data_IF_339881774455
#
_entry.id   IF_339881774455
#
_cell.length_a   1.000
_cell.length_b   1.000
_cell.length_c   1.000
_cell.angle_alpha   90.00
_cell.angle_beta   90.00
_cell.angle_gamma   90.00
#
_symmetry.space_group_name_H-M   'P 1'
#
loop_
_entity.id
_entity.type
_entity.pdbx_description
1 polymer ?
#
# COMPACT_ATOMS: atom_id res chain seq x y z
N UNK A 1 -80.11 -52.50 -50.06
CA UNK A 1 -79.17 -52.20 -49.77
C UNK A 1 -78.10 -51.72 -49.84
N UNK A 2 -77.84 -50.18 -49.30
CA UNK A 2 -76.66 -49.55 -49.45
C UNK A 2 -75.61 -49.64 -48.72
N UNK A 3 -74.36 -49.27 -49.30
CA UNK A 3 -73.21 -49.56 -48.37
C UNK A 3 -72.68 -48.58 -47.82
N UNK A 4 -72.56 -49.00 -46.30
CA UNK A 4 -71.70 -48.26 -45.11
C UNK A 4 -70.32 -48.98 -44.88
N UNK A 5 -69.52 -48.95 -45.93
CA UNK A 5 -68.27 -49.15 -45.15
C UNK A 5 -67.27 -48.32 -45.66
N UNK A 6 -67.16 -46.89 -45.90
CA UNK A 6 -65.83 -46.06 -45.88
C UNK A 6 -65.28 -45.30 -44.70
N UNK A 7 -66.34 -45.13 -43.78
CA UNK A 7 -66.12 -44.44 -42.38
C UNK A 7 -64.90 -44.35 -41.48
N UNK A 8 -65.19 -46.11 -41.05
CA UNK A 8 -63.89 -46.41 -39.98
C UNK A 8 -62.75 -46.76 -40.67
N UNK A 9 -62.47 -46.67 -42.33
CA UNK A 9 -60.57 -47.02 -42.69
C UNK A 9 -60.46 -45.36 -42.10
N UNK A 10 -60.92 -44.34 -42.22
CA UNK A 10 -60.39 -42.76 -42.69
C UNK A 10 -60.03 -42.48 -40.90
N UNK A 11 -60.58 -43.02 -39.64
CA UNK A 11 -60.36 -42.59 -38.60
C UNK A 11 -59.21 -43.18 -37.90
N UNK A 12 -59.05 -44.90 -37.99
CA UNK A 12 -57.71 -45.13 -38.05
C UNK A 12 -56.31 -44.47 -38.30
N UNK A 13 -56.48 -44.04 -39.57
CA UNK A 13 -55.63 -43.26 -40.55
C UNK A 13 -54.93 -42.47 -39.80
N UNK A 14 -55.71 -41.28 -39.55
CA UNK A 14 -55.89 -40.02 -38.59
C UNK A 14 -55.12 -40.13 -37.10
N UNK A 15 -55.72 -41.36 -36.17
CA UNK A 15 -55.01 -41.77 -34.77
C UNK A 15 -53.68 -41.78 -34.92
N UNK A 16 -53.37 -42.71 -35.88
CA UNK A 16 -51.94 -43.09 -36.19
C UNK A 16 -50.99 -41.63 -36.95
N UNK A 17 -51.21 -40.55 -37.46
CA UNK A 17 -50.75 -39.71 -37.93
C UNK A 17 -50.65 -38.47 -36.54
N UNK A 18 -51.83 -38.76 -35.61
CA UNK A 18 -51.30 -38.04 -34.14
C UNK A 18 -50.46 -38.72 -33.56
N UNK A 19 -50.02 -39.56 -33.63
CA UNK A 19 -49.34 -40.65 -32.49
C UNK A 19 -47.41 -40.48 -33.29
N UNK A 20 -47.47 -40.42 -34.63
CA UNK A 20 -46.61 -39.94 -34.83
C UNK A 20 -46.48 -38.77 -34.59
N UNK A 21 -46.98 -37.96 -35.10
CA UNK A 21 -46.31 -36.19 -35.29
C UNK A 21 -45.85 -35.99 -33.41
N UNK A 22 -46.63 -36.74 -32.04
CA UNK A 22 -46.38 -36.26 -30.79
C UNK A 22 -44.84 -37.14 -31.00
N UNK A 23 -44.56 -37.95 -31.32
CA UNK A 23 -42.95 -39.00 -31.24
C UNK A 23 -42.47 -37.41 -31.81
N UNK A 24 -42.90 -37.51 -33.21
CA UNK A 24 -41.67 -36.51 -33.99
C UNK A 24 -40.94 -34.90 -32.66
N UNK A 25 -41.80 -34.63 -32.42
CA UNK A 25 -42.17 -33.34 -31.18
C UNK A 25 -41.18 -33.66 -29.95
N UNK A 26 -41.51 -35.15 -29.59
CA UNK A 26 -40.37 -35.78 -28.05
C UNK A 26 -39.04 -35.55 -28.89
N UNK A 27 -38.79 -36.37 -30.02
CA UNK A 27 -37.54 -36.63 -30.23
C UNK A 27 -37.00 -35.42 -30.64
N UNK A 28 -37.41 -34.13 -31.05
CA UNK A 28 -37.32 -32.83 -31.24
C UNK A 28 -36.30 -32.00 -30.40
N UNK A 29 -37.37 -31.96 -29.12
CA UNK A 29 -37.42 -31.65 -27.98
C UNK A 29 -36.30 -32.12 -27.00
N UNK A 30 -36.24 -33.45 -26.88
CA UNK A 30 -35.10 -33.94 -26.39
C UNK A 30 -33.35 -33.70 -27.24
N UNK A 31 -33.72 -33.33 -28.26
CA UNK A 31 -32.76 -33.11 -29.40
C UNK A 31 -32.10 -31.88 -28.87
N UNK A 32 -32.95 -30.69 -28.60
CA UNK A 32 -32.93 -29.58 -28.11
C UNK A 32 -32.65 -29.15 -26.86
N UNK A 33 -32.70 -30.48 -26.01
CA UNK A 33 -32.02 -30.18 -24.68
C UNK A 33 -31.06 -30.67 -24.57
N UNK A 34 -30.78 -31.65 -25.22
CA UNK A 34 -29.14 -31.78 -25.02
C UNK A 34 -28.37 -30.94 -26.19
N UNK A 35 -28.32 -30.64 -26.91
CA UNK A 35 -27.81 -29.14 -27.79
C UNK A 35 -27.57 -28.19 -26.15
N UNK A 36 -28.20 -28.15 -25.97
CA UNK A 36 -28.75 -26.17 -24.81
C UNK A 36 -27.41 -27.23 -23.77
N UNK A 37 -27.21 -28.42 -23.22
CA UNK A 37 -26.92 -28.77 -22.26
C UNK A 37 -25.44 -28.90 -22.83
N UNK A 38 -25.03 -29.55 -23.46
CA UNK A 38 -23.72 -29.42 -24.63
C UNK A 38 -23.12 -27.67 -24.99
N UNK A 39 -24.01 -26.76 -24.86
CA UNK A 39 -23.60 -25.58 -25.09
C UNK A 39 -23.04 -25.23 -24.04
N UNK A 40 -23.76 -25.40 -22.56
CA UNK A 40 -24.04 -24.86 -21.47
C UNK A 40 -22.74 -25.32 -20.92
N UNK A 41 -22.21 -26.81 -21.01
CA UNK A 41 -21.24 -27.13 -20.78
C UNK A 41 -19.69 -26.65 -21.05
N UNK A 42 -20.16 -26.69 -22.76
CA UNK A 42 -18.58 -26.16 -23.27
C UNK A 42 -18.42 -24.18 -22.65
N UNK A 43 -19.37 -23.63 -22.62
CA UNK A 43 -19.54 -22.37 -22.03
C UNK A 43 -18.98 -22.50 -20.56
N UNK A 44 -19.13 -23.42 -19.83
CA UNK A 44 -18.62 -23.12 -18.36
C UNK A 44 -17.39 -24.07 -18.16
N UNK A 45 -16.70 -24.58 -19.44
CA UNK A 45 -15.17 -25.29 -19.32
C UNK A 45 -14.65 -24.13 -19.76
N UNK A 46 -15.32 -23.33 -20.77
CA UNK A 46 -14.47 -21.87 -21.25
C UNK A 46 -14.12 -21.21 -20.03
N UNK A 47 -14.83 -20.43 -19.49
CA UNK A 47 -14.95 -19.81 -17.95
C UNK A 47 -13.94 -20.23 -17.21
N UNK A 48 -13.83 -21.39 -16.89
CA UNK A 48 -13.17 -22.34 -15.92
C UNK A 48 -11.57 -21.77 -16.49
N UNK A 49 -11.20 -22.47 -17.79
CA UNK A 49 -10.06 -22.16 -18.37
C UNK A 49 -9.38 -20.93 -18.39
N UNK A 50 -10.25 -19.49 -18.77
CA UNK A 50 -10.46 -18.60 -19.12
C UNK A 50 -9.79 -17.78 -17.69
N UNK A 51 -10.74 -18.57 -16.48
CA UNK A 51 -10.24 -18.42 -15.09
C UNK A 51 -8.70 -18.70 -14.75
N UNK A 52 -8.46 -19.95 -14.50
CA UNK A 52 -7.25 -20.40 -14.68
C UNK A 52 -6.27 -20.06 -14.92
N UNK A 53 -6.20 -19.31 -16.65
CA UNK A 53 -5.07 -18.22 -17.33
C UNK A 53 -5.58 -17.22 -16.68
N UNK A 54 -6.13 -16.46 -16.20
CA UNK A 54 -6.28 -15.48 -15.34
C UNK A 54 -5.40 -15.79 -13.93
N UNK A 55 -5.75 -16.83 -13.31
CA UNK A 55 -4.62 -16.29 -12.03
C UNK A 55 -3.49 -16.61 -12.29
N UNK A 56 -3.15 -17.95 -13.22
CA UNK A 56 -1.25 -18.04 -14.10
C UNK A 56 -0.79 -16.39 -14.38
N UNK A 57 -0.97 -15.41 -15.03
CA UNK A 57 -1.33 -14.18 -15.06
C UNK A 57 -1.03 -12.88 -13.97
N UNK A 58 -1.60 -13.67 -12.97
CA UNK A 58 -1.57 -12.53 -12.15
C UNK A 58 0.05 -12.33 -11.11
N UNK A 59 0.40 -11.47 -11.07
CA UNK A 59 2.08 -11.38 -10.80
C UNK A 59 1.87 -12.41 -9.32
N UNK A 60 3.22 -12.71 -8.77
CA UNK A 60 3.49 -13.53 -7.86
C UNK A 60 2.97 -12.92 -6.40
N UNK A 61 2.71 -12.96 -5.14
CA UNK A 61 2.25 -12.33 -4.21
C UNK A 61 3.52 -11.57 -4.10
N UNK A 62 3.34 -10.43 -3.44
CA UNK A 62 4.61 -9.35 -2.97
C UNK A 62 5.25 -10.54 -1.76
N UNK A 63 6.40 -10.89 -1.53
CA UNK A 63 7.30 -11.26 -0.48
C UNK A 63 6.74 -10.91 0.70
N UNK A 64 6.76 -11.77 1.83
CA UNK A 64 6.18 -11.89 3.05
C UNK A 64 7.40 -10.95 3.97
N UNK A 65 6.91 -9.85 4.56
CA UNK A 65 7.46 -9.03 5.51
C UNK A 65 8.82 -10.04 6.45
N UNK A 66 10.28 -9.74 5.92
CA UNK A 66 10.91 -10.68 7.17
C UNK A 66 11.07 -10.07 7.92
N UNK A 67 10.83 -9.12 8.63
CA UNK A 67 10.52 -8.37 10.06
C UNK A 67 10.14 -6.89 9.71
N UNK A 68 10.55 -5.96 10.86
CA UNK A 68 9.87 -4.95 10.87
C UNK A 68 10.84 -3.67 11.73
N UNK A 69 10.09 -2.66 10.63
CA UNK A 69 10.89 -1.62 11.44
C UNK A 69 10.56 -0.78 12.51
N UNK A 70 11.96 -0.34 13.71
CA UNK A 70 11.80 0.39 14.91
C UNK A 70 11.89 1.87 14.51
N UNK A 71 10.70 2.67 14.95
CA UNK A 71 11.27 4.13 14.33
C UNK A 71 11.79 4.94 15.77
N UNK A 72 13.04 5.58 14.98
CA UNK A 72 13.82 6.52 16.53
C UNK A 72 13.83 7.54 16.32
N UNK A 73 13.78 8.21 17.37
CA UNK A 73 13.75 9.22 17.58
C UNK A 73 14.86 10.35 17.48
N UNK A 74 15.41 11.51 17.11
CA UNK A 74 16.11 12.42 17.63
C UNK A 74 16.00 13.65 18.12
N UNK A 75 16.34 14.63 18.91
CA UNK A 75 16.45 16.14 18.75
C UNK A 75 17.84 17.16 19.10
N UNK A 76 17.77 17.81 18.63
CA UNK A 76 18.54 19.24 19.18
C UNK A 76 17.92 19.95 19.91
N UNK A 77 18.42 20.42 20.82
CA UNK A 77 18.37 21.55 21.88
C UNK A 77 19.56 22.38 22.16
N UNK A 78 19.30 23.43 21.19
CA UNK A 78 19.86 24.71 21.19
C UNK A 78 20.01 25.67 22.53
N UNK A 79 21.54 26.29 23.27
CA UNK A 79 21.32 27.00 24.38
C UNK A 79 20.60 28.21 23.96
N UNK A 80 19.93 28.35 24.47
CA UNK A 80 19.51 30.24 24.39
C UNK A 80 20.40 31.21 24.68
N UNK A 81 21.23 30.51 24.82
CA UNK A 81 22.65 31.65 25.49
C UNK A 81 23.46 31.86 24.44
N UNK A 82 23.67 31.01 23.44
CA UNK A 82 24.45 30.22 22.64
C UNK A 82 25.58 29.37 22.89
N UNK A 83 26.36 29.21 21.56
CA UNK A 83 27.73 28.52 21.66
C UNK A 83 27.18 26.76 22.27
N UNK A 84 26.39 26.45 22.24
CA UNK A 84 26.29 24.87 23.54
C UNK A 84 24.88 24.56 22.71
N UNK A 85 24.92 23.17 21.96
CA UNK A 85 23.55 22.59 21.49
C UNK A 85 24.05 20.99 22.29
N UNK A 86 22.87 21.25 22.44
CA UNK A 86 22.17 19.27 22.80
C UNK A 86 22.13 18.43 21.75
N UNK A 87 22.27 17.56 21.95
CA UNK A 87 21.88 16.53 21.17
C UNK A 87 21.44 14.96 21.42
N UNK A 88 20.40 14.60 20.61
CA UNK A 88 19.81 12.96 20.93
C UNK A 88 20.21 12.06 19.76
N UNK A 89 20.11 10.96 19.46
CA UNK A 89 19.65 10.32 18.72
C UNK A 89 19.41 8.91 18.76
N UNK A 90 18.28 7.89 18.32
CA UNK A 90 18.23 6.72 18.55
C UNK A 90 17.25 6.56 19.78
N UNK A 91 16.62 7.55 20.43
CA UNK A 91 15.45 7.50 21.05
C UNK A 91 14.26 6.65 21.20
N UNK A 92 13.95 6.16 21.75
CA UNK A 92 12.55 5.13 21.64
C UNK A 92 11.61 6.42 21.41
N UNK A 93 11.42 7.20 22.03
CA UNK A 93 9.91 8.43 21.46
C UNK A 93 10.85 9.76 21.52
N UNK A 94 9.45 10.64 21.30
CA UNK A 94 9.73 12.01 20.97
C UNK A 94 9.85 12.58 22.36
N UNK A 95 9.43 12.14 23.40
CA UNK A 95 9.87 12.82 24.98
C UNK A 95 11.38 12.28 25.52
N UNK A 96 11.42 11.39 24.97
CA UNK A 96 12.99 10.54 25.34
C UNK A 96 14.03 11.34 25.09
N UNK A 97 14.14 11.62 23.35
CA UNK A 97 14.64 12.07 22.36
C UNK A 97 14.69 13.73 22.85
N UNK A 98 13.93 14.57 23.14
CA UNK A 98 13.72 16.04 23.39
C UNK A 98 14.46 16.23 25.25
N UNK A 99 14.27 14.99 26.00
CA UNK A 99 14.89 15.30 27.33
C UNK A 99 15.83 14.84 27.08
N UNK A 100 16.35 13.79 26.64
CA UNK A 100 17.91 13.57 26.82
C UNK A 100 18.84 14.87 25.38
N UNK A 101 18.30 15.41 24.45
CA UNK A 101 19.03 16.51 24.20
C UNK A 101 19.23 17.65 25.42
N UNK A 102 17.92 17.72 26.18
CA UNK A 102 18.06 18.55 26.97
C UNK A 102 19.18 18.57 28.22
N UNK A 103 19.40 17.49 28.53
CA UNK A 103 20.39 17.18 29.65
C UNK A 103 21.43 17.00 28.78
N UNK A 104 22.03 17.24 27.95
CA UNK A 104 22.89 16.85 26.79
C UNK A 104 23.55 18.72 26.85
N UNK A 105 22.89 19.28 26.20
CA UNK A 105 22.58 20.83 26.48
C UNK A 105 23.38 21.14 27.65
N UNK A 106 22.82 20.63 29.01
CA UNK A 106 22.78 21.76 30.14
C UNK A 106 24.56 20.86 30.77
N UNK A 107 24.47 19.63 30.25
CA UNK A 107 25.95 18.91 30.70
C UNK A 107 26.99 19.68 30.12
N UNK A 108 26.74 19.78 28.87
CA UNK A 108 28.08 21.21 28.55
C UNK A 108 28.31 22.79 28.21
N UNK A 109 27.25 22.69 29.70
CA UNK A 109 27.15 23.83 30.31
C UNK A 109 26.07 25.55 29.74
N UNK A 110 25.10 24.63 28.72
CA UNK A 110 24.47 25.41 28.58
C UNK A 110 22.99 26.05 28.94
N UNK A 111 23.33 26.08 30.19
CA UNK A 111 21.90 26.87 30.90
C UNK A 111 20.97 26.41 30.96
N UNK A 112 19.81 27.22 31.09
CA UNK A 112 18.72 26.83 30.70
C UNK A 112 18.27 26.34 29.40
N UNK A 113 18.82 25.09 29.01
CA UNK A 113 18.64 24.91 27.72
C UNK A 113 17.35 24.34 27.71
N UNK A 114 16.45 25.24 26.74
CA UNK A 114 15.12 24.66 27.01
C UNK A 114 14.26 25.05 26.05
N UNK A 115 13.07 24.45 26.41
CA UNK A 115 11.95 24.66 26.10
C UNK A 115 11.66 24.01 24.98
N UNK A 116 11.98 23.87 23.86
CA UNK A 116 11.17 23.29 22.63
C UNK A 116 12.29 22.89 21.70
N UNK A 117 13.00 21.60 21.95
CA UNK A 117 13.54 21.12 21.29
C UNK A 117 13.38 20.48 19.95
N UNK A 118 13.96 20.93 19.00
CA UNK A 118 13.86 20.58 17.54
C UNK A 118 13.65 18.84 17.37
N UNK A 119 12.81 18.03 17.64
CA UNK A 119 12.57 16.49 17.61
C UNK A 119 12.64 16.09 15.79
N UNK A 120 13.16 15.08 15.68
CA UNK A 120 12.95 14.68 14.27
C UNK A 120 12.62 12.74 14.14
N UNK A 121 12.50 11.86 13.77
CA UNK A 121 11.62 11.03 13.47
C UNK A 121 12.71 10.12 12.34
N UNK A 122 13.06 9.23 12.29
CA UNK A 122 13.59 8.85 11.21
C UNK A 122 14.32 8.78 10.20
N UNK A 123 14.88 10.45 10.49
CA UNK A 123 15.74 11.26 9.52
C UNK A 123 16.98 11.86 9.69
N UNK A 124 17.48 12.71 9.09
CA UNK A 124 18.65 13.33 9.48
C UNK A 124 18.39 14.37 10.14
N UNK A 125 19.00 15.24 11.17
CA UNK A 125 18.84 16.98 10.86
C UNK A 125 20.23 17.72 10.80
N UNK A 126 20.45 18.95 10.67
CA UNK A 126 21.27 19.61 10.70
C UNK A 126 20.68 21.11 11.48
N UNK A 127 22.23 21.97 12.00
CA UNK A 127 22.09 23.13 12.85
C UNK A 127 22.99 24.17 11.58
N UNK A 128 22.73 24.96 10.92
CA UNK A 128 23.15 25.81 10.29
C UNK A 128 23.32 27.07 11.40
N UNK A 129 24.52 27.46 11.13
CA UNK A 129 24.75 29.04 11.86
C UNK A 129 25.13 29.96 11.13
N UNK A 130 24.06 30.87 11.15
CA UNK A 130 24.05 32.28 10.36
C UNK A 130 24.58 33.37 11.05
N UNK A 131 24.92 34.37 10.65
CA UNK A 131 25.56 35.69 11.43
C UNK A 131 25.23 35.95 12.77
N UNK A 132 23.69 35.81 12.93
CA UNK A 132 23.34 36.55 14.28
C UNK A 132 22.10 35.52 14.49
N UNK A 133 21.54 34.41 14.00
CA UNK A 133 20.73 33.38 14.51
C UNK A 133 20.87 32.05 13.86
N UNK A 134 20.45 31.25 13.91
CA UNK A 134 20.84 29.48 13.54
C UNK A 134 19.46 28.70 13.14
N UNK A 135 19.42 28.07 11.92
CA UNK A 135 18.58 27.31 10.86
C UNK A 135 18.64 26.37 11.77
N UNK A 136 17.34 25.17 11.61
CA UNK A 136 17.25 23.82 11.98
C UNK A 136 16.67 23.62 10.81
N UNK A 137 16.97 22.00 10.65
CA UNK A 137 16.64 21.71 9.48
C UNK A 137 16.33 19.94 9.38
N UNK A 138 15.60 19.16 8.70
CA UNK A 138 15.39 17.72 8.87
C UNK A 138 15.21 17.54 7.56
N UNK A 139 15.75 16.31 7.38
CA UNK A 139 15.47 15.35 5.81
C UNK A 139 15.63 13.78 5.99
N UNK A 140 15.43 12.80 4.91
CA UNK A 140 15.82 11.89 4.58
C UNK A 140 17.43 11.18 5.18
N UNK A 141 17.63 12.12 4.72
CA UNK A 141 19.58 12.15 4.15
C UNK A 141 20.14 13.40 4.92
N UNK A 142 21.41 13.19 5.31
CA UNK A 142 21.80 14.18 6.04
C UNK A 142 22.70 15.02 5.27
N UNK A 143 23.00 14.88 3.58
CA UNK A 143 23.46 16.33 2.81
C UNK A 143 22.05 16.60 2.80
N UNK A 144 20.96 16.01 2.37
CA UNK A 144 19.61 17.36 2.16
C UNK A 144 19.12 18.22 3.27
N UNK A 145 19.69 17.50 4.49
CA UNK A 145 19.49 18.03 5.98
C UNK A 145 19.95 19.81 6.14
N UNK A 146 21.18 19.14 5.14
CA UNK A 146 22.67 20.34 5.39
C UNK A 146 22.02 21.57 4.39
N UNK A 147 21.70 20.64 3.35
CA UNK A 147 21.51 21.66 2.06
C UNK A 147 20.61 22.45 1.75
N UNK A 148 19.46 22.19 2.96
CA UNK A 148 18.18 22.67 2.85
C UNK A 148 18.71 23.78 4.37
N UNK A 149 18.80 23.51 5.64
CA UNK A 149 19.62 24.24 6.27
C UNK A 149 20.37 25.32 5.93
N UNK A 150 20.96 25.48 4.80
CA UNK A 150 22.09 26.42 4.38
C UNK A 150 21.38 26.95 2.73
N UNK A 151 20.43 26.19 2.69
CA UNK A 151 19.28 27.53 1.98
C UNK A 151 18.41 27.85 2.66
N UNK A 152 18.15 27.78 3.61
CA UNK A 152 16.94 28.57 4.36
C UNK A 152 18.04 29.45 5.24
N UNK A 153 18.99 29.11 5.76
CA UNK A 153 20.00 30.20 6.42
C UNK A 153 20.16 31.56 5.40
N UNK A 154 21.01 31.17 3.90
CA UNK A 154 21.37 32.02 2.92
C UNK A 154 20.02 33.34 2.38
N UNK A 155 18.66 33.03 3.17
CA UNK A 155 17.65 33.89 3.17
C UNK A 155 17.63 35.15 4.22
N UNK A 156 18.42 35.18 4.95
CA UNK A 156 18.52 36.01 5.82
C UNK A 156 19.82 36.10 6.50
N UNK A 157 20.94 35.43 6.47
CA UNK A 157 22.41 35.82 6.39
C UNK A 157 22.84 35.33 5.22
N UNK A 158 24.26 36.19 4.79
CA UNK A 158 25.21 35.88 4.03
C UNK A 158 26.34 35.16 4.41
N UNK A 159 26.88 35.15 5.37
CA UNK A 159 27.61 33.60 5.94
C UNK A 159 26.73 32.63 6.77
N UNK A 160 27.59 31.62 6.25
CA UNK A 160 25.85 30.64 6.51
C UNK A 160 26.89 29.16 6.97
N UNK A 161 26.96 28.47 7.87
CA UNK A 161 27.96 27.53 8.12
C UNK A 161 27.36 26.29 9.04
N UNK A 162 27.60 25.06 8.27
CA UNK A 162 27.37 23.75 9.42
C UNK A 162 28.03 23.94 10.43
N UNK A 163 27.32 24.00 11.46
CA UNK A 163 27.20 23.45 13.33
C UNK A 163 27.44 22.37 13.25
N UNK A 164 26.37 21.21 13.29
CA UNK A 164 26.27 19.95 13.31
C UNK A 164 25.03 19.28 12.73
N UNK A 165 25.39 17.78 12.31
CA UNK A 165 24.20 17.24 11.82
C UNK A 165 24.57 15.71 12.19
N UNK A 166 23.36 15.23 12.66
CA UNK A 166 23.03 13.33 12.89
C UNK A 166 21.76 12.96 12.45
N UNK A 167 21.91 11.81 12.05
CA UNK A 167 20.78 10.84 12.02
C UNK A 167 20.22 10.12 13.09
N UNK A 168 18.97 10.08 13.04
CA UNK A 168 18.16 8.84 14.21
C UNK A 168 17.08 7.92 12.93
N UNK A 169 18.20 7.14 12.55
CA UNK A 169 17.60 6.33 11.27
C UNK A 169 16.89 4.79 12.00
N UNK A 170 15.83 4.67 11.47
CA UNK A 170 15.16 3.18 11.62
C UNK A 170 15.48 2.15 11.92
N UNK A 171 15.61 1.41 12.86
CA UNK A 171 16.21 -0.19 13.27
C UNK A 171 15.08 -1.10 12.45
N UNK A 172 15.83 -2.02 11.91
CA UNK A 172 15.12 -3.24 11.16
C UNK A 172 15.23 -4.25 12.20
N UNK A 173 14.18 -4.94 12.73
CA UNK A 173 13.88 -6.10 13.85
C UNK A 173 13.64 -7.17 12.36
N UNK A 174 14.42 -8.40 12.53
CA UNK A 174 13.79 -9.33 11.73
C UNK A 174 13.06 -10.66 12.33
N UNK A 175 12.34 -11.14 12.19
CA UNK A 175 11.57 -12.20 13.04
C UNK A 175 12.51 -13.72 12.66
#
# INVERSE_FOLDING_TARGET
MKLQVPLLLVLLAAGSAHAQMNNNQYHQQQQRVQSQNHAAEQNRLGYMTQQQQMQQQLPPPPPQPTGWWETTWGALAPSPVGGVLGAAVGASSKEEAERLAIADCEAKGGGACRSKPFAFDNQCAAMILGENEFTLSNAETEDEAIDQGMSDCRKDSEECELYYSACSKPVFHRY
#
